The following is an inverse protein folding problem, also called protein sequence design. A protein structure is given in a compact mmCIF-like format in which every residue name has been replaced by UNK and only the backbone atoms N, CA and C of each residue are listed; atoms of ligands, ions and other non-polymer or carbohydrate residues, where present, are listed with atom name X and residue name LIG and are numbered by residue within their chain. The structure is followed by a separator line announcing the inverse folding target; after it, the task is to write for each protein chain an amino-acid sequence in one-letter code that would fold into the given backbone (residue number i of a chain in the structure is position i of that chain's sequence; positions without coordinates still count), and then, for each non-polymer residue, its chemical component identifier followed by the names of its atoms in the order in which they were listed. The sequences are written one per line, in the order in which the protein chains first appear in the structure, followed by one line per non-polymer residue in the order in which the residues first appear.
data_IF_047470932968
#
_entry.id   IF_047470932968
#
_cell.length_a   1.000
_cell.length_b   1.000
_cell.length_c   1.000
_cell.angle_alpha   90.00
_cell.angle_beta   90.00
_cell.angle_gamma   90.00
#
_symmetry.space_group_name_H-M   'P 1'
#
loop_
_entity.id
_entity.type
_entity.pdbx_description
1 polymer ?
#
# COMPACT_ATOMS: atom_id res chain seq x y z
N UNK A 1 21.94 11.09 10.75
CA UNK A 1 20.80 11.13 11.05
C UNK A 1 20.34 9.04 10.40
N UNK A 2 19.61 8.68 11.63
CA UNK A 2 19.39 7.33 11.70
C UNK A 2 18.56 7.14 10.92
N UNK A 3 18.09 5.79 10.37
CA UNK A 3 16.97 5.25 9.66
C UNK A 3 16.59 3.92 10.01
N UNK A 4 15.75 3.08 9.13
CA UNK A 4 15.24 1.56 9.45
C UNK A 4 14.91 1.84 7.37
N UNK A 5 15.30 0.83 7.06
CA UNK A 5 14.57 0.54 5.56
C UNK A 5 13.84 -1.06 5.82
N UNK A 6 12.12 -0.83 5.75
CA UNK A 6 11.31 -2.05 5.79
C UNK A 6 10.82 -2.74 4.28
N UNK A 7 10.20 -3.43 4.23
CA UNK A 7 9.36 -3.93 3.21
C UNK A 7 8.76 -5.02 3.47
N UNK A 8 7.53 -4.91 2.53
CA UNK A 8 6.11 -5.64 2.41
C UNK A 8 6.04 -6.12 0.99
N UNK A 9 5.94 -7.24 1.02
CA UNK A 9 5.64 -7.72 -0.05
C UNK A 9 6.32 -7.23 -1.53
N UNK A 10 7.84 -6.83 -1.29
CA UNK A 10 8.52 -6.01 -2.35
C UNK A 10 9.08 -5.25 -2.66
N UNK A 11 7.86 -4.45 -1.92
CA UNK A 11 7.77 -2.61 -2.09
C UNK A 11 8.39 -2.42 -0.29
N UNK A 12 9.46 -1.32 -0.75
CA UNK A 12 10.21 -1.01 0.32
C UNK A 12 10.09 0.32 0.84
N UNK A 13 10.10 0.87 1.81
CA UNK A 13 10.47 2.25 2.53
C UNK A 13 11.19 2.51 3.57
N UNK A 14 12.18 3.78 3.36
CA UNK A 14 12.57 4.27 4.50
C UNK A 14 12.37 4.94 5.69
N UNK A 15 11.91 4.19 6.61
CA UNK A 15 11.18 4.84 7.96
C UNK A 15 12.36 5.98 8.16
N UNK A 16 11.75 6.71 8.75
CA UNK A 16 12.37 8.03 9.41
C UNK A 16 11.52 9.14 10.43
N UNK A 17 11.95 8.79 11.66
CA UNK A 17 11.44 9.70 12.79
C UNK A 17 11.60 11.59 12.75
N UNK A 18 10.53 12.16 12.62
CA UNK A 18 10.76 13.59 12.66
C UNK A 18 11.51 14.43 13.73
N UNK A 19 11.84 13.86 14.52
CA UNK A 19 12.62 14.72 15.12
C UNK A 19 14.27 14.26 15.49
N UNK A 20 14.58 13.33 14.23
CA UNK A 20 16.08 12.75 14.24
C UNK A 20 16.48 13.57 13.10
N UNK A 21 15.50 14.19 12.35
CA UNK A 21 15.77 14.91 11.11
C UNK A 21 16.27 16.46 11.47
N UNK A 22 17.42 16.60 10.84
CA UNK A 22 17.88 18.39 10.74
C UNK A 22 17.41 18.96 10.03
N UNK A 23 16.33 18.51 9.41
CA UNK A 23 15.89 19.63 8.15
C UNK A 23 13.95 19.14 7.52
N UNK A 24 13.36 19.43 7.07
CA UNK A 24 11.93 19.07 7.13
C UNK A 24 12.38 18.24 5.37
N UNK A 25 11.36 17.14 5.27
CA UNK A 25 11.66 16.65 4.09
C UNK A 25 10.72 17.03 2.73
N UNK A 26 11.56 17.91 2.16
CA UNK A 26 11.10 18.85 0.30
C UNK A 26 10.89 17.32 -0.44
N UNK A 27 10.10 17.46 -1.42
CA UNK A 27 10.49 16.71 -3.34
C UNK A 27 12.08 16.27 -3.27
N UNK A 28 12.64 17.54 -3.18
CA UNK A 28 14.10 17.32 -3.42
C UNK A 28 15.15 16.47 -2.51
N UNK A 29 14.90 16.59 -1.28
CA UNK A 29 15.42 15.65 -0.59
C UNK A 29 14.30 14.08 -0.63
N UNK A 30 13.77 13.98 -0.71
CA UNK A 30 12.83 12.18 -0.91
C UNK A 30 13.40 11.78 -2.03
N UNK A 31 13.69 12.63 -3.27
CA UNK A 31 14.24 12.36 -4.28
C UNK A 31 15.35 11.76 -3.98
N UNK A 32 16.48 12.49 -3.36
CA UNK A 32 17.85 12.61 -3.21
C UNK A 32 17.91 10.89 -2.08
N UNK A 33 16.86 10.55 -1.12
CA UNK A 33 17.06 9.67 -0.31
C UNK A 33 16.84 8.57 -1.26
N UNK A 34 15.22 8.15 -1.76
CA UNK A 34 15.11 7.20 -3.12
C UNK A 34 15.94 6.54 -3.80
N UNK A 35 17.08 8.07 -4.44
CA UNK A 35 17.84 7.15 -5.38
C UNK A 35 18.72 6.19 -5.44
N UNK A 36 18.84 5.14 -6.16
CA UNK A 36 19.25 3.84 -5.72
C UNK A 36 21.02 4.10 -5.67
N UNK A 37 21.22 4.70 -6.46
CA UNK A 37 22.81 5.13 -6.94
C UNK A 37 23.95 5.77 -5.88
N UNK A 38 22.76 6.55 -5.03
CA UNK A 38 23.32 7.74 -4.70
C UNK A 38 22.51 8.66 -3.43
N UNK A 39 21.75 7.66 -2.94
CA UNK A 39 20.62 8.07 -1.98
C UNK A 39 21.00 6.45 -0.78
N UNK A 40 19.66 6.09 -0.31
CA UNK A 40 19.74 5.24 0.25
C UNK A 40 18.90 4.06 -0.61
N UNK A 41 18.12 4.06 -1.64
CA UNK A 41 17.72 3.22 -2.61
C UNK A 41 16.01 2.80 -1.89
N UNK A 42 15.38 3.20 -2.61
CA UNK A 42 13.83 2.83 -1.98
C UNK A 42 12.37 3.06 -3.14
N UNK A 43 11.72 2.50 -2.69
CA UNK A 43 10.35 3.02 -3.09
C UNK A 43 9.73 4.28 -2.59
N UNK A 44 9.62 4.94 -1.27
CA UNK A 44 9.83 5.99 -0.88
C UNK A 44 10.13 5.84 0.47
N UNK A 45 9.34 7.07 1.37
CA UNK A 45 9.81 7.53 2.07
C UNK A 45 8.57 7.95 3.47
N UNK A 46 8.75 6.89 4.89
CA UNK A 46 7.80 7.12 5.90
C UNK A 46 8.40 8.14 6.87
N UNK A 47 7.75 9.09 7.00
CA UNK A 47 7.72 9.94 7.98
C UNK A 47 7.05 9.72 9.21
N UNK A 48 7.81 9.45 10.46
CA UNK A 48 6.77 9.31 11.78
C UNK A 48 6.83 10.51 12.50
N UNK A 49 5.99 11.03 13.02
CA UNK A 49 6.13 11.92 14.11
C UNK A 49 5.36 11.92 15.44
N UNK A 50 5.90 11.59 16.53
CA UNK A 50 5.06 12.25 17.71
C UNK A 50 3.80 12.99 17.51
N UNK A 51 2.60 12.70 18.07
CA UNK A 51 1.49 13.84 18.01
C UNK A 51 1.05 13.65 19.58
N UNK A 52 0.49 14.98 19.72
CA UNK A 52 0.21 15.71 20.97
C UNK A 52 -1.23 15.56 21.16
N UNK A 53 -2.13 14.41 20.68
CA UNK A 53 -3.46 14.11 20.31
C UNK A 53 -3.47 12.47 21.00
N UNK A 54 -4.68 12.64 22.35
CA UNK A 54 -4.94 11.30 22.81
C UNK A 54 -5.12 10.92 22.40
N UNK A 55 -5.50 9.20 22.24
CA UNK A 55 -5.57 7.80 21.61
C UNK A 55 -4.76 7.80 19.97
N UNK A 56 -4.13 8.84 19.79
CA UNK A 56 -2.84 8.43 18.47
C UNK A 56 -1.72 8.35 19.37
N UNK A 57 -0.41 7.46 18.56
CA UNK A 57 0.58 6.89 18.91
C UNK A 57 1.27 7.92 18.30
N UNK A 58 1.59 7.94 16.56
CA UNK A 58 2.10 8.34 15.88
C UNK A 58 1.32 9.32 14.91
N UNK A 59 1.95 10.19 13.98
CA UNK A 59 1.42 10.81 12.70
C UNK A 59 2.04 10.13 11.72
N UNK A 60 1.60 9.52 10.19
CA UNK A 60 2.48 9.30 9.31
C UNK A 60 2.58 9.66 8.13
N UNK A 61 3.48 10.10 7.43
CA UNK A 61 3.48 10.66 6.37
C UNK A 61 4.36 10.03 4.70
N UNK A 62 3.54 9.71 4.10
CA UNK A 62 4.03 9.03 3.09
C UNK A 62 4.84 9.81 1.85
N UNK A 63 5.75 9.28 1.17
CA UNK A 63 6.49 10.00 0.00
C UNK A 63 6.97 9.14 -0.52
N UNK A 64 6.19 9.42 -1.90
CA UNK A 64 6.58 8.48 -3.34
C UNK A 64 7.96 8.60 -3.62
N UNK A 65 8.59 8.02 -3.93
CA UNK A 65 9.96 8.39 -4.52
C UNK A 65 10.31 9.34 -5.57
N UNK A 66 9.63 10.04 -6.15
CA UNK A 66 9.18 11.22 -6.84
C UNK A 66 9.51 12.54 -6.12
N UNK A 67 9.28 12.25 -4.90
CA UNK A 67 8.97 13.22 -4.19
C UNK A 67 7.17 13.64 -3.50
N UNK A 68 6.87 13.59 -4.20
CA UNK A 68 5.36 13.75 -3.98
C UNK A 68 4.79 12.82 -2.72
N UNK A 69 3.67 13.28 -2.16
CA UNK A 69 3.03 12.80 -1.19
C UNK A 69 1.71 12.06 -1.05
N UNK A 70 1.94 10.74 -0.83
CA UNK A 70 0.33 9.71 -1.12
C UNK A 70 -0.67 10.24 0.27
N UNK A 71 -1.23 9.97 0.36
CA UNK A 71 -2.60 9.81 0.97
C UNK A 71 -2.03 8.61 1.76
N UNK A 72 -1.98 7.64 1.37
CA UNK A 72 -1.59 6.58 2.31
C UNK A 72 -1.21 5.30 1.42
N UNK A 73 -0.61 4.64 1.72
CA UNK A 73 0.37 3.43 1.23
C UNK A 73 -0.27 1.81 2.04
N UNK A 74 -0.76 1.05 1.24
CA UNK A 74 -1.09 0.16 1.96
C UNK A 74 -0.28 -1.12 2.75
N UNK A 75 0.96 -0.78 1.71
CA UNK A 75 2.48 -1.31 2.57
C UNK A 75 3.26 -0.72 2.91
N UNK A 76 3.61 0.36 3.15
CA UNK A 76 4.17 1.52 3.98
C UNK A 76 2.98 1.56 5.77
N UNK A 77 2.11 1.48 5.39
CA UNK A 77 1.32 1.58 6.29
C UNK A 77 1.43 0.47 7.49
N UNK A 78 1.84 -0.90 6.98
CA UNK A 78 2.26 -2.06 7.54
C UNK A 78 3.62 -2.22 7.75
N UNK A 79 4.62 -1.27 7.28
CA UNK A 79 5.99 -1.10 7.91
C UNK A 79 5.93 -0.35 8.75
N UNK A 80 5.25 0.67 8.79
CA UNK A 80 5.42 2.06 9.78
C UNK A 80 4.33 1.63 11.36
N UNK A 81 3.59 0.89 11.12
CA UNK A 81 2.79 -0.28 11.86
C UNK A 81 3.92 -0.61 12.86
N UNK A 82 4.28 -1.92 11.94
CA UNK A 82 5.35 -3.09 12.57
C UNK A 82 6.71 -2.17 13.60
N UNK A 83 6.98 -1.18 12.22
CA UNK A 83 8.48 -0.31 13.20
C UNK A 83 8.22 0.30 14.85
N UNK A 84 6.57 1.27 14.69
CA UNK A 84 6.13 1.91 15.61
C UNK A 84 6.10 0.56 17.17
N UNK A 85 5.94 -0.61 16.71
CA UNK A 85 5.31 -1.63 17.85
C UNK A 85 7.61 -1.79 17.93
N UNK A 86 8.35 -2.17 16.91
CA UNK A 86 9.22 -2.54 17.35
C UNK A 86 10.32 -1.55 18.21
N UNK A 87 10.29 0.04 17.51
CA UNK A 87 10.52 0.68 18.12
C UNK A 87 10.35 1.47 19.79
N UNK A 88 9.51 0.64 20.06
CA UNK A 88 8.97 1.19 21.20
C UNK A 88 8.05 1.88 21.81
N UNK A 89 7.47 2.59 20.62
CA UNK A 89 6.80 3.80 20.76
C UNK A 89 4.91 3.73 21.35
N UNK A 90 4.92 2.33 20.96
CA UNK A 90 3.71 1.78 21.74
C UNK A 90 3.75 0.32 22.02
N UNK A 91 3.64 -0.26 23.19
CA UNK A 91 3.31 -1.74 23.69
C UNK A 91 1.61 -2.09 24.04
N UNK A 92 0.92 -1.42 22.82
CA UNK A 92 -0.12 -2.08 22.95
C UNK A 92 -0.71 -2.69 21.42
N UNK A 93 -1.54 -3.54 21.53
CA UNK A 93 -1.88 -4.78 20.45
C UNK A 93 -2.82 -3.49 19.01
N UNK A 94 -3.72 -3.08 20.02
CA UNK A 94 -4.60 -1.88 19.08
C UNK A 94 -4.52 -0.34 19.66
N UNK A 95 -4.07 -0.01 18.27
CA UNK A 95 -3.35 1.96 18.62
C UNK A 95 -4.03 2.61 17.85
N UNK A 96 -3.99 3.99 17.36
CA UNK A 96 -4.11 4.82 16.30
C UNK A 96 -3.38 5.36 15.06
N UNK A 97 -3.02 5.73 14.46
CA UNK A 97 -2.04 6.65 13.54
C UNK A 97 -2.49 7.85 12.72
N UNK A 98 -2.57 8.59 12.88
CA UNK A 98 -2.96 9.87 11.99
C UNK A 98 -2.25 9.79 10.80
N UNK A 99 -3.45 9.71 9.40
CA UNK A 99 -2.17 9.50 8.60
C UNK A 99 -3.24 11.24 7.71
N UNK A 100 -2.75 11.25 6.09
CA UNK A 100 -3.64 11.89 5.43
C UNK A 100 -4.98 12.07 4.73
N UNK A 101 -4.79 10.22 4.92
CA UNK A 101 -6.22 9.78 5.02
C UNK A 101 -7.36 9.62 5.69
N UNK A 102 -6.92 9.92 6.78
CA UNK A 102 -7.37 9.83 8.38
C UNK A 102 -6.86 9.12 9.28
N UNK A 103 -7.37 8.52 9.89
CA UNK A 103 -7.14 7.75 11.44
C UNK A 103 -7.04 6.17 10.72
N UNK A 104 -6.06 5.41 10.79
CA UNK A 104 -5.65 4.31 10.62
C UNK A 104 -5.35 3.12 12.06
N UNK A 105 -5.96 2.72 12.09
CA UNK A 105 -6.61 1.75 13.30
C UNK A 105 -6.02 -0.02 12.85
N UNK A 106 -4.60 -0.21 12.84
CA UNK A 106 -3.71 -1.27 13.05
C UNK A 106 -4.45 -2.64 14.20
N UNK A 107 -4.50 -3.48 14.43
CA UNK A 107 -4.11 -4.42 15.21
C UNK A 107 -2.93 -5.35 14.92
N UNK A 108 -1.96 -5.47 16.13
CA UNK A 108 -0.35 -6.40 16.02
C UNK A 108 -1.34 -7.68 16.04
N UNK A 109 -0.97 -8.45 15.82
CA UNK A 109 -1.15 -10.30 15.77
C UNK A 109 -0.02 -10.94 15.60
N UNK A 110 1.60 -9.96 15.48
CA UNK A 110 2.52 -11.13 15.11
C UNK A 110 4.13 -9.92 15.14
N UNK A 111 4.57 -10.44 15.56
CA UNK A 111 6.55 -8.39 15.07
C UNK A 111 6.25 -8.74 13.97
N UNK A 112 5.87 -9.56 13.13
CA UNK A 112 5.97 -9.44 11.33
C UNK A 112 4.83 -8.90 10.55
N UNK A 113 3.67 -9.23 11.88
CA UNK A 113 2.13 -9.26 10.77
C UNK A 113 1.44 -8.72 11.86
N UNK A 114 0.37 -7.74 10.73
CA UNK A 114 -0.50 -6.88 11.25
C UNK A 114 -1.90 -6.86 10.52
N UNK A 115 -3.08 -6.53 11.57
CA UNK A 115 -3.76 -6.50 10.74
C UNK A 115 -4.50 -4.94 10.64
N UNK A 116 -5.03 -3.98 9.20
CA UNK A 116 -5.31 -2.53 8.82
C UNK A 116 -6.93 -2.56 8.58
N UNK A 117 -7.91 -1.86 10.02
CA UNK A 117 -8.86 -1.24 9.26
C UNK A 117 -8.64 -0.67 7.72
N UNK A 118 -9.36 -0.90 6.85
CA UNK A 118 -8.99 -0.28 5.57
C UNK A 118 -10.42 0.26 5.63
N UNK A 119 -11.73 0.37 6.12
CA UNK A 119 -12.78 1.00 6.51
C UNK A 119 -13.91 0.30 5.11
N UNK A 120 -14.49 1.08 4.82
CA UNK A 120 -15.98 -0.07 4.33
C UNK A 120 -15.99 0.63 2.61
N UNK A 121 -15.98 -0.70 1.75
CA UNK A 121 -16.31 -0.52 0.45
C UNK A 121 -17.78 0.20 -0.34
N UNK A 122 -17.66 0.76 -1.15
CA UNK A 122 -18.68 0.68 -1.63
C UNK A 122 -18.25 -0.05 -3.05
N UNK A 123 -19.53 -0.33 -3.96
CA UNK A 123 -20.04 -1.14 -5.15
C UNK A 123 -20.43 -0.18 -5.93
N UNK A 124 -20.14 0.38 -6.77
CA UNK A 124 -19.98 1.60 -7.95
C UNK A 124 -20.33 0.65 -9.25
N UNK A 125 -21.10 -0.60 -9.08
CA UNK A 125 -21.51 -1.16 -10.16
C UNK A 125 -20.84 -1.92 -11.24
N UNK A 126 -21.16 -2.86 -12.05
CA UNK A 126 -20.73 -3.13 -12.90
C UNK A 126 -20.29 -2.57 -14.74
N UNK A 127 -19.40 -3.30 -15.75
CA UNK A 127 -19.49 -2.77 -16.72
C UNK A 127 -19.17 -3.66 -17.76
N UNK A 128 -18.59 -2.77 -19.27
CA UNK A 128 -17.54 -3.98 -20.05
C UNK A 128 -16.25 -2.69 -20.08
N UNK A 129 -15.15 -2.88 -20.63
CA UNK A 129 -14.23 -2.31 -20.42
C UNK A 129 -12.93 -3.25 -21.43
N UNK A 130 -12.74 -3.09 -22.59
CA UNK A 130 -11.64 -3.32 -23.24
C UNK A 130 -11.42 -5.42 -23.74
N UNK A 131 -13.42 -5.32 -23.54
CA UNK A 131 -13.55 -6.58 -23.77
C UNK A 131 -13.63 -7.45 -22.52
N UNK A 132 -13.48 -6.79 -21.81
CA UNK A 132 -13.36 -7.47 -20.14
C UNK A 132 -14.68 -6.76 -19.42
N UNK A 133 -15.52 -7.98 -19.07
CA UNK A 133 -16.30 -7.60 -17.82
C UNK A 133 -15.72 -7.38 -16.56
N UNK A 134 -15.97 -6.21 -15.84
CA UNK A 134 -15.56 -5.48 -14.93
C UNK A 134 -16.12 -5.53 -13.51
N UNK A 135 -16.25 -5.32 -12.17
CA UNK A 135 -16.81 -4.70 -11.34
C UNK A 135 -15.75 -3.48 -10.50
N UNK A 136 -16.73 -2.29 -10.53
CA UNK A 136 -16.15 -1.31 -10.08
C UNK A 136 -16.74 -1.06 -8.77
N UNK A 137 -15.25 -0.74 -7.64
CA UNK A 137 -15.49 -0.84 -6.08
C UNK A 137 -14.45 0.12 -6.13
N UNK A 138 -14.72 0.79 -4.84
CA UNK A 138 -14.38 2.24 -4.00
C UNK A 138 -13.86 1.45 -2.84
N UNK A 139 -12.38 1.32 -2.31
CA UNK A 139 -11.74 0.91 -0.94
C UNK A 139 -11.27 2.31 -0.16
N UNK A 140 -11.67 3.50 -0.38
CA UNK A 140 -10.78 4.38 -0.19
C UNK A 140 -10.24 4.94 -1.64
N UNK A 141 -10.28 4.32 -2.41
CA UNK A 141 -9.68 4.97 -3.83
C UNK A 141 -10.61 4.09 -4.80
N UNK A 142 -10.81 4.67 -6.13
CA UNK A 142 -11.14 3.95 -7.31
C UNK A 142 -10.58 2.21 -7.65
N UNK A 143 -11.47 1.19 -7.87
CA UNK A 143 -11.09 0.15 -8.37
C UNK A 143 -11.99 -0.75 -9.41
N UNK A 144 -11.23 -0.92 -10.70
CA UNK A 144 -11.27 -1.54 -11.59
C UNK A 144 -11.30 -3.14 -11.14
N UNK A 145 -11.84 -3.82 -11.24
CA UNK A 145 -11.89 -5.27 -11.08
C UNK A 145 -12.46 -6.24 -12.00
N UNK A 146 -11.65 -6.92 -12.26
CA UNK A 146 -11.55 -7.65 -13.96
C UNK A 146 -10.94 -9.17 -13.11
N UNK A 147 -12.19 -10.37 -13.29
CA UNK A 147 -12.15 -11.39 -12.97
C UNK A 147 -11.58 -12.32 -14.75
N UNK A 148 -10.66 -13.15 -14.40
CA UNK A 148 -10.29 -13.77 -15.84
C UNK A 148 -10.34 -15.39 -15.48
N UNK A 149 -10.91 -16.31 -16.72
CA UNK A 149 -11.12 -17.32 -16.47
C UNK A 149 -10.32 -18.15 -15.54
N UNK A 150 -9.10 -17.92 -15.67
CA UNK A 150 -7.28 -18.86 -15.21
C UNK A 150 -6.67 -18.63 -15.07
N UNK A 151 -5.47 -19.04 -14.06
CA UNK A 151 -4.25 -18.64 -14.07
C UNK A 151 -3.29 -18.26 -15.02
N UNK A 152 -3.25 -19.29 -15.91
CA UNK A 152 -2.78 -19.17 -17.52
C UNK A 152 -3.30 -17.80 -18.15
N UNK A 153 -4.63 -17.53 -18.44
CA UNK A 153 -4.85 -16.25 -19.00
C UNK A 153 -4.78 -15.24 -18.53
N UNK A 154 -4.55 -14.72 -17.00
CA UNK A 154 -4.21 -13.92 -15.80
C UNK A 154 -2.56 -13.76 -16.35
N UNK A 155 -1.63 -14.82 -16.65
CA UNK A 155 -0.43 -14.94 -16.67
C UNK A 155 0.09 -14.61 -18.24
N UNK A 156 -1.11 -14.78 -19.14
CA UNK A 156 -1.09 -14.23 -20.61
C UNK A 156 -0.98 -12.57 -20.75
N UNK A 157 -1.97 -12.03 -19.90
CA UNK A 157 -2.00 -10.16 -20.19
C UNK A 157 -0.72 -9.98 -20.00
N UNK A 158 -0.79 -9.10 -21.07
CA UNK A 158 -0.06 -7.31 -21.00
C UNK A 158 -0.52 -6.19 -19.99
N UNK A 159 -0.18 -6.39 -18.79
CA UNK A 159 -0.79 -5.53 -18.06
C UNK A 159 -0.42 -3.73 -18.50
N UNK A 160 1.39 -3.78 -18.69
CA UNK A 160 1.70 -2.92 -19.37
C UNK A 160 0.80 -2.24 -21.03
N UNK A 161 -0.06 -2.79 -21.56
CA UNK A 161 -0.50 -2.22 -22.71
C UNK A 161 -2.24 -2.07 -22.27
N UNK A 162 -2.68 -3.33 -21.31
CA UNK A 162 -4.22 -3.32 -20.95
C UNK A 162 -4.63 -2.06 -19.55
N UNK A 163 -3.61 -1.86 -19.17
CA UNK A 163 -3.78 -1.29 -17.75
C UNK A 163 -3.64 0.33 -17.79
N UNK A 164 -3.28 1.20 -19.24
CA UNK A 164 -3.02 2.49 -18.81
C UNK A 164 -4.51 2.89 -20.31
N UNK A 165 -4.87 2.33 -20.74
CA UNK A 165 -6.28 2.18 -21.47
C UNK A 165 -7.44 2.63 -20.64
N UNK A 166 -7.39 1.43 -20.13
CA UNK A 166 -8.46 1.17 -18.68
C UNK A 166 -8.80 2.24 -16.98
N UNK A 167 -7.07 1.98 -16.98
CA UNK A 167 -6.38 3.72 -15.93
C UNK A 167 -7.52 4.76 -16.07
N UNK A 168 -7.02 5.01 -17.70
CA UNK A 168 -7.42 6.83 -17.86
C UNK A 168 -8.72 6.46 -18.62
N UNK A 169 -9.89 5.18 -18.48
CA UNK A 169 -10.94 5.74 -19.20
C UNK A 169 -12.32 6.67 -18.74
N UNK A 170 -12.78 7.24 -19.54
CA UNK A 170 -14.17 8.45 -19.08
C UNK A 170 -14.37 7.83 -17.96
N UNK A 171 -15.02 6.49 -17.81
CA UNK A 171 -15.45 5.63 -16.84
C UNK A 171 -15.15 6.38 -15.77
N UNK A 172 -14.14 6.25 -15.60
CA UNK A 172 -13.38 6.90 -14.18
C UNK A 172 -12.90 8.12 -14.26
N UNK A 173 -13.68 9.23 -13.83
CA UNK A 173 -13.09 10.91 -13.81
C UNK A 173 -11.96 11.02 -13.41
N UNK A 174 -12.06 10.20 -11.89
CA UNK A 174 -10.20 10.19 -10.79
C UNK A 174 -9.57 9.32 -11.44
N UNK A 175 -9.80 8.19 -12.74
CA UNK A 175 -8.69 7.11 -12.76
C UNK A 175 -9.17 6.41 -11.85
N UNK A 176 -8.41 4.74 -12.21
CA UNK A 176 -8.38 3.89 -11.52
C UNK A 176 -7.35 3.17 -11.35
N UNK A 177 -6.83 2.67 -10.06
CA UNK A 177 -6.11 0.86 -10.36
C UNK A 177 -7.18 -0.41 -10.85
N UNK A 178 -5.96 -1.27 -11.66
CA UNK A 178 -7.23 -2.07 -12.75
C UNK A 178 -6.31 -3.31 -11.73
N UNK A 179 -7.02 -4.27 -11.70
CA UNK A 179 -6.78 -5.88 -10.49
C UNK A 179 -7.55 -6.64 -11.82
N UNK A 180 -6.70 -7.26 -12.29
CA UNK A 180 -6.83 -8.58 -13.12
C UNK A 180 -6.81 -10.00 -11.99
N UNK A 181 -7.83 -10.78 -11.60
CA UNK A 181 -7.59 -11.68 -10.92
C UNK A 181 -8.67 -13.29 -11.62
N UNK A 182 -7.97 -13.92 -10.90
CA UNK A 182 -8.93 -15.30 -11.09
C UNK A 182 -8.94 -16.21 -9.82
N UNK A 183 -9.32 -16.99 -9.40
CA UNK A 183 -10.41 -17.70 -8.25
C UNK A 183 -9.37 -19.25 -8.43
N UNK A 184 -8.20 -19.08 -7.42
CA UNK A 184 -7.34 -20.51 -7.11
C UNK A 184 -8.28 -21.59 -6.63
N UNK A 185 -8.99 -21.47 -5.20
CA UNK A 185 -9.78 -22.27 -4.73
C UNK A 185 -11.16 -21.23 -3.86
N UNK A 186 -11.99 -21.89 -3.48
CA UNK A 186 -13.10 -20.63 -2.96
C UNK A 186 -12.67 -19.66 -1.97
N UNK A 187 -11.81 -19.72 -1.15
CA UNK A 187 -11.30 -18.45 -0.32
C UNK A 187 -9.83 -18.13 -1.12
N UNK A 188 -9.60 -18.29 -1.92
CA UNK A 188 -7.74 -18.41 -2.54
C UNK A 188 -8.16 -17.52 -3.67
N UNK A 189 -7.48 -16.51 -4.45
CA UNK A 189 -7.53 -15.48 -5.75
C UNK A 189 -6.01 -15.22 -5.79
N UNK A 190 -5.90 -14.97 -7.36
CA UNK A 190 -4.37 -14.77 -7.74
C UNK A 190 -4.64 -13.20 -8.76
N UNK A 191 -4.26 -12.42 -8.30
CA UNK A 191 -4.28 -11.10 -8.66
C UNK A 191 -3.35 -10.19 -9.42
N UNK A 192 -3.00 -9.65 -10.64
CA UNK A 192 -2.29 -8.87 -10.52
C UNK A 192 -2.57 -7.26 -10.89
N UNK A 193 -1.66 -6.23 -10.85
CA UNK A 193 -2.62 -4.92 -10.78
C UNK A 193 -1.57 -4.05 -11.18
N UNK A 194 -2.47 -3.55 -11.68
CA UNK A 194 -1.97 -1.81 -12.49
C UNK A 194 -2.62 -1.03 -11.03
N UNK A 195 -1.47 -0.25 -10.91
CA UNK A 195 -1.30 1.23 -10.06
C UNK A 195 -1.68 2.42 -10.61
N UNK A 196 -2.76 2.95 -10.22
CA UNK A 196 -3.05 4.18 -10.94
C UNK A 196 -1.61 5.40 -10.51
N UNK A 197 -1.27 5.84 -12.05
CA UNK A 197 0.10 6.28 -12.05
C UNK A 197 1.46 5.90 -11.92
N UNK A 198 1.66 4.52 -11.67
CA UNK A 198 2.67 4.06 -11.19
C UNK A 198 2.64 2.57 -12.30
N UNK A 199 1.80 2.09 -12.76
CA UNK A 199 2.31 0.89 -13.38
C UNK A 199 1.64 -0.58 -12.81
N UNK A 200 2.02 -1.50 -13.39
CA UNK A 200 1.73 -3.03 -12.89
C UNK A 200 3.21 -2.45 -11.54
N UNK A 201 2.68 -3.57 -10.34
CA UNK A 201 3.22 -3.35 -9.00
C UNK A 201 3.40 -5.34 -9.02
N UNK A 202 4.10 -5.72 -8.24
CA UNK A 202 4.08 -6.60 -7.34
C UNK A 202 3.42 -7.14 -5.96
N UNK A 203 3.00 -6.01 -5.76
CA UNK A 203 1.78 -5.88 -4.67
C UNK A 203 1.29 -4.67 -4.36
N UNK A 204 0.20 -4.81 -4.01
CA UNK A 204 -0.91 -3.40 -3.75
C UNK A 204 -2.09 -3.84 -2.90
N UNK A 205 -1.85 -2.87 -1.87
CA UNK A 205 -2.92 -3.24 -0.57
C UNK A 205 -4.42 -2.86 -0.74
N UNK A 206 -4.45 -1.92 -1.44
CA UNK A 206 -5.91 -1.37 -1.74
C UNK A 206 -6.34 -2.23 -3.49
N UNK A 207 -5.63 -2.85 -4.15
CA UNK A 207 -5.64 -3.44 -5.36
C UNK A 207 -6.12 -4.94 -4.69
N UNK A 208 -5.42 -5.66 -4.00
CA UNK A 208 -5.69 -6.56 -3.45
C UNK A 208 -7.66 -6.42 -2.48
N UNK A 209 -7.59 -5.27 -2.07
CA UNK A 209 -9.14 -5.52 -1.40
C UNK A 209 -9.92 -5.16 -2.47
N UNK A 210 -9.88 -4.33 -3.65
CA UNK A 210 -10.95 -4.26 -4.99
C UNK A 210 -11.21 -5.82 -5.50
N UNK A 211 -10.03 -6.43 -5.65
CA UNK A 211 -10.13 -8.13 -5.83
C UNK A 211 -10.92 -9.17 -4.85
N UNK A 212 -10.79 -8.45 -3.42
CA UNK A 212 -11.38 -9.56 -2.99
C UNK A 212 -12.63 -8.75 -2.91
N UNK A 213 -13.07 -7.94 -2.63
CA UNK A 213 -14.68 -7.60 -2.58
C UNK A 213 -15.21 -7.62 -3.99
N UNK A 214 -14.53 -7.38 -5.01
CA UNK A 214 -15.58 -8.01 -6.43
C UNK A 214 -15.70 -9.75 -6.39
N UNK A 215 -14.47 -10.63 -5.63
CA UNK A 215 -14.40 -11.87 -5.73
C UNK A 215 -15.90 -11.88 -4.60
N UNK A 216 -15.69 -11.39 -3.41
CA UNK A 216 -17.42 -11.78 -2.27
C UNK A 216 -18.30 -11.41 -2.89
N UNK A 217 -18.50 -10.03 -3.93
CA UNK A 217 -19.87 -9.34 -4.38
C UNK A 217 -20.36 -10.72 -5.22
N UNK A 218 -19.49 -11.86 -6.04
CA UNK A 218 -19.80 -12.84 -6.89
C UNK A 218 -20.18 -14.10 -5.92
N UNK A 219 -20.07 -13.75 -4.82
CA UNK A 219 -20.94 -15.38 -3.70
C UNK A 219 -18.95 -15.78 -3.57
N UNK A 220 -18.51 -15.72 -3.43
CA UNK A 220 -16.75 -15.86 -3.15
C UNK A 220 -16.78 -15.74 -1.71
N UNK A 221 -15.84 -17.03 -1.04
CA UNK A 221 -16.00 -16.84 0.76
C UNK A 221 -15.04 -15.96 1.33
N UNK A 222 -15.31 -15.00 2.21
CA UNK A 222 -14.27 -14.02 2.94
C UNK A 222 -14.20 -15.08 4.88
N UNK A 223 -13.29 -14.77 5.23
CA UNK A 223 -11.58 -13.90 4.50
C UNK A 223 -10.93 -14.95 2.94
N UNK A 224 -10.52 -13.84 1.98
CA UNK A 224 -9.94 -14.59 1.12
C UNK A 224 -8.19 -14.26 1.03
N UNK A 225 -7.83 -15.29 0.52
CA UNK A 225 -6.23 -15.00 0.43
C UNK A 225 -6.00 -14.64 -1.01
N UNK A 226 -5.76 -13.21 -1.13
CA UNK A 226 -4.77 -12.83 -2.29
C UNK A 226 -3.63 -12.60 -2.62
N UNK A 227 -3.11 -13.76 -3.61
CA UNK A 227 -2.06 -14.26 -3.71
C UNK A 227 -1.49 -13.04 -5.22
N UNK A 228 -0.62 -12.39 -4.99
CA UNK A 228 0.61 -11.94 -5.71
C UNK A 228 1.74 -11.32 -5.70
N UNK A 229 2.24 -11.04 -7.01
CA UNK A 229 4.13 -11.07 -7.18
C UNK A 229 4.45 -11.17 -6.52
N UNK A 230 4.57 -10.04 -5.17
CA UNK A 230 5.36 -9.50 -4.02
C UNK A 230 5.13 -11.16 -2.94
N UNK A 231 3.70 -11.96 -2.79
CA UNK A 231 3.52 -12.46 -1.58
C UNK A 231 1.98 -12.55 -1.60
N UNK A 232 1.81 -12.54 -0.51
CA UNK A 232 0.15 -13.37 -0.27
C UNK A 232 -0.36 -12.11 1.25
N UNK A 233 -1.89 -11.39 0.75
CA UNK A 233 -2.74 -10.87 1.43
C UNK A 233 -3.49 -11.48 2.32
N UNK A 234 -4.15 -11.99 3.45
CA UNK A 234 -5.45 -12.10 3.70
C UNK A 234 -6.31 -10.85 4.21
N UNK A 235 -7.72 -11.19 2.86
CA UNK A 235 -8.69 -9.86 3.05
C UNK A 235 -10.13 -10.51 3.74
N UNK A 236 -10.31 -9.92 4.19
CA UNK A 236 -11.92 -10.10 5.59
C UNK A 236 -12.94 -9.10 4.80
N UNK A 237 -13.29 -9.41 4.50
CA UNK A 237 -14.72 -8.73 3.48
C UNK A 237 -16.09 -8.98 4.38
N UNK A 238 -16.47 -8.15 5.11
CA UNK A 238 -17.95 -8.75 6.21
C UNK A 238 -19.23 -8.11 4.82
N UNK A 239 -20.34 -8.92 5.43
CA UNK A 239 -21.81 -8.40 4.85
C UNK A 239 -21.94 -6.95 4.41
N UNK A 240 -21.57 -6.67 5.11
CA UNK A 240 -21.41 -4.68 5.01
C UNK A 240 -20.59 -4.00 4.38
N UNK A 241 -19.88 -4.62 3.40
CA UNK A 241 -18.54 -4.46 2.73
C UNK A 241 -17.52 -3.76 3.36
N UNK A 242 -17.52 -3.83 4.97
CA UNK A 242 -15.99 -3.56 5.77
C UNK A 242 -14.95 -4.58 5.32
N UNK A 243 -14.00 -3.99 5.48
CA UNK A 243 -12.56 -4.45 4.81
C UNK A 243 -11.48 -4.36 5.99
N UNK A 244 -11.11 -5.55 6.27
CA UNK A 244 -10.06 -5.51 7.18
C UNK A 244 -9.06 -6.30 5.84
N UNK A 245 -7.76 -6.13 6.09
CA UNK A 245 -6.19 -6.20 5.48
C UNK A 245 -5.36 -6.96 6.14
N UNK A 246 -5.12 -8.19 6.43
CA UNK A 246 -3.61 -8.92 6.87
C UNK A 246 -2.85 -8.65 6.34
N UNK A 247 -1.43 -8.54 6.41
CA UNK A 247 -0.35 -8.66 5.78
C UNK A 247 0.63 -8.87 6.67
N UNK A 248 2.20 -8.80 6.35
CA UNK A 248 3.22 -8.62 6.65
C UNK A 248 4.42 -8.14 6.34
N UNK A 249 5.07 -7.43 7.18
CA UNK A 249 6.30 -6.83 7.05
C UNK A 249 7.23 -6.69 7.54
N UNK A 250 8.68 -6.43 7.18
CA UNK A 250 9.60 -6.84 7.93
C UNK A 250 10.98 -5.54 7.77
N UNK A 251 11.71 -5.49 9.06
CA UNK A 251 13.24 -4.58 8.48
C UNK A 251 14.07 -5.93 7.75
N UNK A 252 14.34 -4.89 7.01
CA UNK A 252 15.48 -5.04 5.87
C UNK A 252 17.38 -4.96 6.52
N UNK A 253 17.15 -3.62 6.96
CA UNK A 253 18.52 -3.27 7.49
C UNK A 253 18.16 -2.10 8.21
N UNK A 254 19.11 -1.72 9.46
CA UNK A 254 18.90 -0.04 10.02
C UNK A 254 20.75 0.90 9.58
N UNK A 255 20.24 1.94 9.27
CA UNK A 255 21.63 2.77 9.05
C UNK A 255 21.41 3.76 9.62
N UNK A 256 22.74 4.51 9.17
CA UNK A 256 22.81 6.16 9.35
C UNK A 256 23.67 6.78 8.27
N UNK A 257 23.42 8.03 7.59
CA UNK A 257 23.55 8.44 6.93
C UNK A 257 25.07 9.15 7.17
N UNK A 258 25.67 9.33 6.26
CA UNK A 258 27.07 9.62 6.01
C UNK A 258 26.67 11.35 6.56
N UNK A 259 28.29 11.99 7.20
CA UNK A 259 28.20 13.64 7.23
C UNK A 259 27.65 14.39 5.92
N UNK A 260 28.56 13.76 4.52
CA UNK A 260 28.89 14.29 3.43
C UNK A 260 26.79 13.94 2.63
N UNK A 261 26.49 13.14 2.91
CA UNK A 261 25.07 13.00 2.47
C UNK A 261 24.06 13.88 3.61
N UNK A 262 24.50 13.82 4.20
CA UNK A 262 23.87 15.03 5.07
C UNK A 262 23.71 16.33 4.95
N UNK A 263 25.12 16.87 4.87
CA UNK A 263 24.92 18.15 4.05
C UNK A 263 24.69 18.22 2.96
N UNK A 264 24.46 17.61 1.90
CA UNK A 264 24.07 17.92 0.25
C UNK A 264 22.93 17.66 0.54
N UNK A 265 22.01 16.62 1.49
CA UNK A 265 20.26 17.10 1.75
C UNK A 265 19.94 18.69 2.52
N UNK A 266 20.71 18.39 3.38
CA UNK A 266 20.41 20.01 3.62
C UNK A 266 20.66 21.24 2.99
N UNK A 267 21.77 20.88 1.94
CA UNK A 267 21.49 22.04 0.80
C UNK A 267 20.46 22.26 -0.31
N UNK A 268 19.67 21.01 -0.26
CA UNK A 268 18.79 20.80 -1.17
C UNK A 268 17.85 21.75 -0.50
N UNK A 269 16.54 22.56 -1.26
CA UNK A 269 15.47 23.68 -1.10
C UNK A 269 14.18 22.74 -0.80
#
# INVERSE_FOLDING_TARGET
MRFEKWQALGNDYVIVERDALPFELTPERVRALCAPHSGIGADGVLELAHVDEPGFVASLRVFNPDGSEAELSGNGAREAILYLRRAGWTDQEQFSIRTAAGELRPTILSDTTCRVDMGRARDEGTGEICGFAYQQVNVGNPQCSIRVTSEADLAALSLAELGPPIETDVRFPNRTNVSFWTELAPNRIRARIFERGVGETASSGTGACGAAVAHALRGGDSPVTVVLDGGELEVEVGDDLHIDLTGWAEPVYAGELSPELLSRLASLS
#
